data_IF_993860003518
#
_entry.id   IF_993860003518
#
_cell.length_a   1.000
_cell.length_b   1.000
_cell.length_c   1.000
_cell.angle_alpha   90.00
_cell.angle_beta   90.00
_cell.angle_gamma   90.00
#
_symmetry.space_group_name_H-M   'P 1'
#
loop_
_entity.id
_entity.type
_entity.pdbx_description
1 polymer ?
#
# COMPACT_ATOMS: atom_id res chain seq x y z
N UNK A 1 16.18 -11.96 3.63
CA UNK A 1 14.85 -10.67 4.01
C UNK A 1 15.87 -10.03 5.06
N UNK A 2 15.95 -9.12 5.67
CA UNK A 2 16.78 -8.53 6.56
C UNK A 2 15.56 -7.29 7.47
N UNK A 3 15.28 -7.41 8.61
CA UNK A 3 14.59 -6.50 9.83
C UNK A 3 15.37 -5.59 10.35
N UNK A 4 15.02 -4.45 10.28
CA UNK A 4 15.80 -3.09 10.37
C UNK A 4 14.58 -2.38 11.52
N UNK A 5 15.81 -1.62 12.50
CA UNK A 5 14.48 -0.68 13.50
C UNK A 5 14.53 0.89 12.84
N UNK A 6 14.07 1.56 12.77
CA UNK A 6 14.30 2.95 12.13
C UNK A 6 15.30 4.02 13.04
N UNK A 7 15.83 3.45 13.76
CA UNK A 7 16.84 4.35 14.29
C UNK A 7 18.09 3.71 14.05
N UNK A 8 18.07 2.63 13.25
CA UNK A 8 19.48 1.98 12.84
C UNK A 8 19.88 2.03 11.40
N UNK A 9 20.98 2.14 11.28
CA UNK A 9 21.70 3.00 9.73
C UNK A 9 21.45 1.18 9.19
N UNK A 10 20.95 1.32 7.68
CA UNK A 10 20.76 0.09 7.26
C UNK A 10 21.82 0.47 6.09
N UNK A 11 22.69 -0.72 5.83
CA UNK A 11 23.38 -0.68 4.31
C UNK A 11 23.12 -1.17 3.72
N UNK A 12 22.23 -0.65 2.55
CA UNK A 12 21.73 -1.27 1.13
C UNK A 12 23.12 -2.33 0.26
N UNK A 13 22.80 -3.44 0.33
CA UNK A 13 23.67 -4.64 -0.14
C UNK A 13 23.91 -3.70 -1.63
N UNK A 14 25.14 -4.39 -2.09
CA UNK A 14 25.62 -3.38 -3.38
C UNK A 14 25.38 -4.58 -4.15
N UNK A 15 24.87 -5.82 -4.15
CA UNK A 15 24.40 -6.73 -5.16
C UNK A 15 23.16 -7.55 -4.74
N UNK A 16 22.18 -7.79 -5.46
CA UNK A 16 21.16 -8.30 -5.64
C UNK A 16 21.86 -9.77 -5.58
N UNK A 17 21.79 -10.63 -4.50
CA UNK A 17 23.00 -11.93 -4.19
C UNK A 17 22.29 -13.47 -4.96
N UNK A 18 21.09 -13.04 -5.45
CA UNK A 18 20.16 -14.15 -6.01
C UNK A 18 20.78 -13.99 -7.65
N UNK A 19 20.98 -13.15 -8.58
CA UNK A 19 21.01 -13.24 -9.53
C UNK A 19 21.93 -13.62 -10.82
N UNK A 20 22.11 -15.73 -10.95
CA UNK A 20 22.53 -16.46 -11.40
C UNK A 20 21.93 -16.41 -12.44
N UNK A 21 20.78 -16.57 -12.22
CA UNK A 21 19.75 -16.80 -13.86
C UNK A 21 18.50 -16.41 -14.00
N UNK A 22 17.87 -14.89 -13.50
CA UNK A 22 16.79 -14.42 -13.93
C UNK A 22 17.10 -12.90 -14.78
N UNK A 23 17.68 -12.45 -14.87
CA UNK A 23 17.33 -11.02 -15.65
C UNK A 23 16.55 -9.79 -14.87
N UNK A 24 16.06 -10.12 -13.75
CA UNK A 24 15.47 -9.20 -12.71
C UNK A 24 16.46 -8.96 -11.29
N UNK A 25 15.73 -8.33 -11.02
CA UNK A 25 15.95 -8.23 -9.19
C UNK A 25 14.38 -7.56 -8.83
N UNK A 26 14.17 -8.05 -8.17
CA UNK A 26 12.93 -7.48 -7.23
C UNK A 26 13.55 -6.98 -5.95
N UNK A 27 12.98 -5.55 -5.39
CA UNK A 27 12.83 -5.44 -3.93
C UNK A 27 11.63 -5.15 -3.52
N UNK A 28 11.44 -5.52 -2.07
CA UNK A 28 10.61 -5.55 -1.51
C UNK A 28 10.51 -4.77 -0.08
N UNK A 29 10.04 -4.20 0.30
CA UNK A 29 9.86 -3.40 1.24
C UNK A 29 8.47 -3.58 2.17
N UNK A 30 8.57 -3.60 3.58
CA UNK A 30 7.29 -3.72 4.63
C UNK A 30 7.78 -2.76 5.37
N UNK A 31 6.78 -1.54 5.77
CA UNK A 31 7.40 -0.73 7.09
C UNK A 31 6.17 -0.88 7.63
N UNK A 32 6.24 -1.02 9.01
CA UNK A 32 5.24 -1.00 10.28
C UNK A 32 5.60 0.46 10.80
N UNK A 33 5.00 1.12 10.89
CA UNK A 33 5.08 2.52 11.69
C UNK A 33 4.56 2.32 13.28
N UNK A 34 4.35 0.96 13.97
CA UNK A 34 3.43 1.27 15.09
C UNK A 34 4.37 0.27 15.57
N UNK A 35 5.35 -0.32 15.05
CA UNK A 35 6.58 -1.21 15.56
C UNK A 35 7.42 -0.09 15.46
N UNK A 36 8.12 0.69 14.62
CA UNK A 36 9.17 1.38 14.33
C UNK A 36 10.31 0.75 13.77
N UNK A 37 9.37 -0.28 12.65
CA UNK A 37 10.23 -1.45 11.92
C UNK A 37 9.93 -1.40 10.59
N UNK A 38 11.02 -1.79 9.16
CA UNK A 38 10.52 -2.33 8.44
C UNK A 38 11.46 -3.16 8.13
N UNK A 39 11.02 -4.12 6.88
CA UNK A 39 12.06 -5.35 6.35
C UNK A 39 12.25 -4.66 5.63
N UNK A 40 13.61 -5.21 4.53
CA UNK A 40 13.98 -5.34 3.15
C UNK A 40 13.86 -6.64 2.87
N UNK A 41 13.33 -7.10 1.24
CA UNK A 41 14.31 -8.28 0.65
C UNK A 41 14.38 -8.22 -0.97
N UNK A 42 15.62 -8.19 -1.13
CA UNK A 42 16.06 -8.48 -2.49
C UNK A 42 15.53 -9.90 -3.16
N UNK A 43 15.07 -10.22 -3.99
CA UNK A 43 14.50 -11.52 -4.61
C UNK A 43 14.87 -11.56 -5.90
N UNK A 44 15.19 -12.76 -6.25
CA UNK A 44 15.42 -13.33 -7.63
C UNK A 44 13.90 -13.01 -8.55
N UNK A 45 13.57 -12.63 -9.15
CA UNK A 45 11.90 -12.91 -10.06
C UNK A 45 12.18 -14.04 -10.96
N UNK A 46 12.37 -15.40 -10.45
CA UNK A 46 11.75 -16.55 -11.41
C UNK A 46 10.61 -16.43 -12.60
N UNK A 47 10.87 -16.28 -13.57
CA UNK A 47 9.49 -15.93 -14.58
C UNK A 47 8.06 -16.37 -14.92
N UNK A 48 7.74 -16.97 -13.65
CA UNK A 48 6.60 -17.38 -13.45
C UNK A 48 5.51 -17.18 -12.61
N UNK A 49 6.23 -15.93 -11.82
CA UNK A 49 5.03 -15.54 -10.47
C UNK A 49 5.03 -13.81 -11.05
N UNK A 50 3.84 -13.26 -11.53
CA UNK A 50 3.00 -12.01 -11.75
C UNK A 50 3.35 -11.66 -12.76
N UNK A 51 2.94 -10.48 -13.30
CA UNK A 51 2.88 -10.02 -14.93
C UNK A 51 3.71 -8.47 -13.93
N UNK A 52 4.97 -8.58 -13.88
CA UNK A 52 5.34 -8.01 -13.87
C UNK A 52 6.10 -7.15 -15.07
N UNK A 53 5.98 -5.89 -15.06
CA UNK A 53 6.83 -5.24 -16.45
C UNK A 53 7.89 -4.62 -15.82
N UNK A 54 8.67 -4.42 -16.37
CA UNK A 54 10.03 -3.69 -16.29
C UNK A 54 9.96 -2.37 -15.83
N UNK A 55 10.47 -2.06 -14.30
CA UNK A 55 10.75 -0.82 -13.75
C UNK A 55 9.51 -0.81 -13.06
N UNK A 56 8.57 -1.73 -12.62
CA UNK A 56 7.13 -1.51 -12.47
C UNK A 56 7.72 -1.28 -10.94
N UNK A 57 6.93 -0.18 -9.91
CA UNK A 57 6.34 -0.23 -9.18
C UNK A 57 4.82 -0.38 -8.49
N UNK A 58 5.11 -0.84 -7.38
CA UNK A 58 3.89 -1.40 -6.60
C UNK A 58 3.84 -0.64 -5.20
N UNK A 59 2.51 0.19 -4.38
CA UNK A 59 2.63 0.42 -3.34
C UNK A 59 1.31 0.23 -2.98
N UNK A 60 1.18 -0.35 -1.65
CA UNK A 60 0.00 -1.25 -0.98
C UNK A 60 -0.07 -0.21 0.68
N UNK A 61 -1.37 0.40 0.67
CA UNK A 61 -1.27 0.77 2.32
C UNK A 61 -1.82 -0.74 2.81
N UNK A 62 -2.39 -0.76 3.80
CA UNK A 62 -3.38 -1.73 4.95
C UNK A 62 -3.12 -0.95 6.05
N UNK A 63 -4.56 -0.92 6.60
CA UNK A 63 -4.78 -0.21 7.58
C UNK A 63 -5.95 -0.99 8.42
N UNK A 64 -5.61 -1.06 9.74
CA UNK A 64 -6.70 -1.85 10.47
C UNK A 64 -7.60 -1.02 11.55
N UNK A 65 -8.08 0.19 11.88
CA UNK A 65 -8.24 0.94 13.34
C UNK A 65 -9.09 -0.08 14.27
N UNK A 66 -8.48 -1.06 14.50
CA UNK A 66 -9.03 -1.97 15.91
C UNK A 66 -8.28 -2.07 16.80
N UNK A 67 -8.66 -2.88 18.07
CA UNK A 67 -8.15 -2.97 19.30
C UNK A 67 -6.62 -3.10 18.80
N UNK A 68 -6.23 -4.14 18.14
CA UNK A 68 -4.59 -4.44 17.87
C UNK A 68 -4.39 -3.94 16.49
N UNK A 69 -4.29 -2.69 16.68
CA UNK A 69 -4.27 -1.46 15.77
C UNK A 69 -3.27 -2.14 14.28
N UNK A 70 -3.54 -2.16 13.35
CA UNK A 70 -2.11 -2.62 12.40
C UNK A 70 -2.33 -1.32 11.67
N UNK A 71 -0.61 -1.11 11.27
CA UNK A 71 -0.65 -0.26 9.91
C UNK A 71 0.66 -0.38 9.44
N UNK A 72 0.57 -0.80 7.80
CA UNK A 72 1.78 -1.07 6.84
C UNK A 72 1.64 -0.43 5.76
N UNK A 73 2.99 -0.72 5.29
CA UNK A 73 3.08 -0.06 3.67
C UNK A 73 4.26 -0.95 3.06
N UNK A 74 3.70 -1.92 2.23
CA UNK A 74 4.41 -2.47 1.24
C UNK A 74 4.53 -1.76 -0.04
N UNK A 75 6.08 -1.85 -0.27
CA UNK A 75 6.26 -1.08 -1.81
C UNK A 75 7.31 -2.32 -2.27
N UNK A 76 7.11 -2.31 -3.78
CA UNK A 76 8.00 -3.29 -4.65
C UNK A 76 8.20 -2.70 -6.29
N UNK A 77 9.55 -3.10 -6.18
CA UNK A 77 9.87 -2.37 -7.47
C UNK A 77 10.73 -3.74 -8.34
N UNK A 78 10.65 -3.38 -9.64
CA UNK A 78 11.12 -4.47 -10.37
C UNK A 78 12.11 -4.14 -10.89
N UNK A 79 13.24 -4.33 -10.81
CA UNK A 79 14.65 -3.69 -12.06
C UNK A 79 14.91 -4.58 -13.09
N UNK A 80 15.09 -4.08 -14.01
CA UNK A 80 15.72 -5.11 -15.30
C UNK A 80 17.01 -4.65 -15.18
N UNK A 81 17.62 -6.27 -14.71
CA UNK A 81 19.14 -6.22 -14.95
C UNK A 81 20.13 -5.59 -13.89
N UNK A 82 19.70 -4.79 -13.11
CA UNK A 82 20.74 -3.80 -12.36
C UNK A 82 20.48 -4.07 -10.73
N UNK A 83 22.15 -4.50 -9.99
CA UNK A 83 21.47 -4.02 -9.06
C UNK A 83 21.83 -2.71 -8.38
N UNK A 84 22.57 -1.85 -9.23
CA UNK A 84 22.70 -0.21 -9.11
C UNK A 84 21.40 0.16 -8.60
N UNK A 85 19.95 -0.23 -9.79
CA UNK A 85 18.61 0.04 -9.62
C UNK A 85 17.80 -0.28 -8.32
N UNK A 86 18.16 -1.77 -8.23
CA UNK A 86 17.40 -2.05 -7.09
C UNK A 86 18.07 -1.45 -5.70
N UNK A 87 19.62 -0.87 -5.37
CA UNK A 87 20.14 -0.44 -4.39
C UNK A 87 19.91 1.34 -4.32
N UNK A 88 19.63 2.28 -5.63
CA UNK A 88 18.94 3.22 -5.63
C UNK A 88 17.69 3.81 -5.17
N UNK A 89 17.30 2.63 -5.37
CA UNK A 89 15.93 2.59 -5.18
C UNK A 89 15.40 2.25 -3.71
N UNK A 90 16.11 1.47 -3.36
CA UNK A 90 16.24 1.30 -1.64
C UNK A 90 16.52 1.99 -0.67
N UNK A 91 17.58 3.10 -1.27
CA UNK A 91 17.88 3.93 -0.60
C UNK A 91 17.32 5.17 -0.55
N UNK A 92 16.22 5.93 -1.55
CA UNK A 92 15.86 6.56 -1.56
C UNK A 92 14.82 6.30 -0.85
N UNK A 93 14.16 4.82 -1.14
CA UNK A 93 12.69 4.92 -1.12
C UNK A 93 13.13 4.56 0.92
N UNK A 94 13.60 3.90 1.22
CA UNK A 94 13.94 3.81 2.78
C UNK A 94 14.30 5.42 3.23
N UNK A 95 14.98 6.33 2.89
CA UNK A 95 15.58 7.43 3.23
C UNK A 95 13.79 8.26 3.05
N UNK A 96 12.94 8.14 2.07
CA UNK A 96 11.97 8.91 2.08
C UNK A 96 10.88 8.60 3.26
N UNK A 97 10.73 6.98 3.23
CA UNK A 97 9.89 6.50 4.46
C UNK A 97 10.06 6.48 5.94
N UNK A 98 11.46 6.92 6.15
CA UNK A 98 11.80 7.19 7.66
C UNK A 98 12.02 8.93 7.69
N UNK A 99 11.97 9.44 6.76
CA UNK A 99 11.41 10.85 6.94
C UNK A 99 9.91 11.00 7.00
N UNK A 100 8.97 9.88 6.66
CA UNK A 100 7.82 10.71 7.43
C UNK A 100 7.36 10.29 8.58
N UNK A 101 6.62 11.28 9.27
CA UNK A 101 6.29 11.70 9.95
C UNK A 101 4.44 11.39 10.31
N UNK A 102 4.53 10.06 10.23
CA UNK A 102 3.38 9.52 10.96
C UNK A 102 2.16 9.48 12.34
N UNK A 103 1.66 10.35 12.12
CA UNK A 103 0.86 10.14 13.64
C UNK A 103 -0.17 9.17 13.24
N UNK A 104 0.35 7.88 13.39
CA UNK A 104 -0.60 6.59 13.46
C UNK A 104 -1.93 6.38 14.42
N UNK A 105 -1.52 7.07 15.70
CA UNK A 105 -3.02 6.92 16.37
C UNK A 105 -3.98 7.98 16.28
N UNK A 106 -4.06 9.41 15.62
CA UNK A 106 -4.78 10.39 15.48
C UNK A 106 -5.31 9.91 14.37
N UNK A 107 -4.78 9.37 12.86
CA UNK A 107 -5.35 8.54 11.89
C UNK A 107 -6.44 7.26 12.63
N UNK A 108 -5.63 6.62 12.97
CA UNK A 108 -6.71 5.56 14.06
C UNK A 108 -8.21 6.06 14.03
N UNK A 109 -7.49 7.00 15.66
CA UNK A 109 -8.80 7.69 15.88
C UNK A 109 -9.91 8.00 15.03
N UNK A 110 -9.54 9.06 14.19
CA UNK A 110 -10.10 9.12 12.98
C UNK A 110 -11.06 8.67 11.99
N UNK A 111 -10.38 7.52 12.08
CA UNK A 111 -11.15 6.54 11.01
C UNK A 111 -11.93 5.42 11.95
N UNK A 112 -11.78 5.02 12.99
CA UNK A 112 -12.39 4.12 13.70
C UNK A 112 -13.54 4.40 13.05
N UNK A 113 -14.33 5.40 14.16
CA UNK A 113 -16.01 5.43 13.93
C UNK A 113 -16.18 5.25 12.72
N UNK A 114 -15.56 5.64 11.15
CA UNK A 114 -16.03 5.54 9.81
C UNK A 114 -16.33 4.14 9.47
N UNK A 115 -15.11 2.82 9.87
CA UNK A 115 -15.46 2.11 9.28
C UNK A 115 -15.70 0.47 10.34
N UNK A 116 -16.16 1.27 11.60
CA UNK A 116 -16.45 0.39 12.94
C UNK A 116 -17.35 0.88 14.03
N UNK A 117 -18.66 0.21 13.76
CA UNK A 117 -19.93 -0.16 14.88
C UNK A 117 -19.59 -0.29 16.48
N UNK A 118 -18.91 0.23 17.15
CA UNK A 118 -18.36 -0.71 18.46
C UNK A 118 -18.20 -1.93 18.63
N UNK A 119 -16.47 -1.76 18.62
CA UNK A 119 -15.89 -3.39 18.81
C UNK A 119 -16.40 -4.11 19.91
N UNK A 120 -17.47 -3.93 21.00
CA UNK A 120 -17.64 -4.65 21.80
C UNK A 120 -19.09 -5.17 21.49
N UNK A 121 -19.94 -5.12 20.63
CA UNK A 121 -21.19 -5.59 19.98
C UNK A 121 -21.20 -6.89 19.53
N UNK A 122 -21.53 -7.75 20.35
CA UNK A 122 -21.43 -9.42 20.08
C UNK A 122 -22.23 -10.24 18.76
N UNK A 123 -22.53 -9.33 18.54
CA UNK A 123 -23.59 -9.68 17.34
C UNK A 123 -22.84 -9.36 16.00
N UNK A 124 -22.01 -9.49 15.22
CA UNK A 124 -21.41 -8.77 14.28
C UNK A 124 -21.69 -10.20 13.64
N UNK A 125 -22.57 -11.13 13.78
CA UNK A 125 -22.78 -12.18 13.22
C UNK A 125 -24.21 -12.27 11.90
N UNK A 126 -24.39 -10.87 12.24
CA UNK A 126 -25.48 -10.59 11.13
C UNK A 126 -24.90 -9.53 10.67
N UNK A 127 -24.58 -9.15 9.53
CA UNK A 127 -23.94 -8.04 8.69
C UNK A 127 -24.74 -8.45 7.33
N UNK A 128 -25.20 -7.25 6.96
CA UNK A 128 -26.01 -7.13 5.65
C UNK A 128 -24.96 -5.53 4.99
N UNK A 129 -25.13 -6.11 3.33
CA UNK A 129 -25.13 -4.91 2.47
C UNK A 129 -25.98 -4.54 1.33
N UNK A 130 -24.98 -3.65 0.93
CA UNK A 130 -26.16 -3.25 -0.36
C UNK A 130 -24.89 -4.03 -1.60
N UNK A 131 -25.21 -4.65 -2.87
CA UNK A 131 -24.64 -4.96 -3.51
C UNK A 131 -24.44 -3.74 -5.05
N UNK A 132 -24.31 -4.08 -5.92
CA UNK A 132 -24.45 -2.97 -7.26
C UNK A 132 -24.87 -2.24 -7.45
N UNK A 133 -26.31 -3.05 -7.28
CA UNK A 133 -27.32 -3.22 -7.73
C UNK A 133 -28.29 -2.10 -6.44
N UNK A 134 -28.22 -1.88 -5.36
CA UNK A 134 -28.70 -1.57 -4.60
C UNK A 134 -29.46 -2.80 -3.58
N UNK A 135 -29.27 -3.47 -3.66
CA UNK A 135 -29.68 -4.57 -2.92
C UNK A 135 -29.21 -4.95 -1.72
N UNK A 136 -30.17 -5.10 -1.12
CA UNK A 136 -29.58 -6.11 0.76
C UNK A 136 -29.28 -7.46 0.51
N UNK A 137 -28.28 -7.62 0.78
CA UNK A 137 -27.35 -9.04 0.89
C UNK A 137 -26.76 -9.19 2.50
N UNK A 138 -27.28 -10.20 2.57
CA UNK A 138 -26.43 -11.20 3.66
C UNK A 138 -25.01 -11.10 3.31
N UNK A 139 -24.26 -10.55 4.47
CA UNK A 139 -22.75 -10.52 3.94
C UNK A 139 -22.05 -11.40 5.14
N UNK A 140 -22.30 -11.47 6.48
CA UNK A 140 -22.23 -12.49 7.67
C UNK A 140 -23.28 -13.25 8.65
N UNK A 141 -22.93 -13.97 8.61
CA UNK A 141 -24.04 -15.22 9.31
C UNK A 141 -23.23 -15.68 10.39
N UNK A 142 -23.89 -16.37 11.53
CA UNK A 142 -23.10 -16.83 12.49
C UNK A 142 -22.18 -17.85 12.19
N UNK A 143 -22.13 -19.07 10.94
CA UNK A 143 -20.83 -19.72 10.52
C UNK A 143 -20.70 -19.25 9.01
N UNK A 144 -20.26 -18.07 8.65
CA UNK A 144 -19.57 -17.59 7.71
C UNK A 144 -19.36 -15.75 7.91
N UNK A 145 -18.04 -16.08 7.90
CA UNK A 145 -17.58 -14.45 8.29
C UNK A 145 -17.74 -13.77 6.68
N UNK A 146 -18.00 -12.24 7.15
CA UNK A 146 -18.04 -11.11 5.86
C UNK A 146 -17.68 -9.84 5.99
N UNK A 147 -17.48 -9.06 5.36
CA UNK A 147 -16.99 -7.29 5.49
C UNK A 147 -18.08 -6.58 3.90
N UNK A 148 -18.91 -5.53 4.51
CA UNK A 148 -19.28 -4.87 3.52
C UNK A 148 -18.08 -3.62 2.72
N UNK A 149 -17.89 -3.97 1.59
CA UNK A 149 -16.84 -3.26 1.04
C UNK A 149 -16.90 -2.13 0.09
N UNK A 150 -16.58 -0.91 0.15
CA UNK A 150 -16.68 0.05 -0.71
C UNK A 150 -15.24 0.03 -1.39
N UNK A 151 -14.99 -0.17 -2.57
CA UNK A 151 -14.26 -0.39 -3.49
C UNK A 151 -14.26 0.52 -4.70
N UNK A 152 -13.28 1.57 -4.48
CA UNK A 152 -12.83 2.66 -5.40
C UNK A 152 -11.63 2.40 -6.59
N UNK A 153 -12.19 1.67 -7.69
CA UNK A 153 -11.35 1.77 -8.91
C UNK A 153 -10.96 3.35 -9.21
N UNK A 154 -9.70 3.97 -8.45
CA UNK A 154 -9.06 4.91 -8.75
C UNK A 154 -9.28 5.48 -10.78
N UNK A 155 -8.47 4.24 -10.92
CA UNK A 155 -7.87 4.80 -12.69
C UNK A 155 -9.41 4.84 -13.76
N UNK A 156 -10.06 4.06 -13.19
CA UNK A 156 -11.55 3.77 -14.28
C UNK A 156 -12.56 4.63 -14.06
N UNK A 157 -12.75 5.42 -12.76
CA UNK A 157 -13.49 6.12 -11.79
C UNK A 157 -14.66 5.63 -11.60
N UNK A 158 -14.65 4.37 -11.46
CA UNK A 158 -15.98 3.75 -10.98
C UNK A 158 -15.68 3.04 -9.60
N UNK A 159 -16.74 3.36 -8.87
CA UNK A 159 -16.91 3.25 -7.57
C UNK A 159 -18.22 1.65 -6.95
N UNK A 160 -18.11 0.38 -6.48
CA UNK A 160 -18.85 -0.46 -6.34
C UNK A 160 -18.77 -0.90 -5.12
N UNK A 161 -20.20 -1.56 -4.09
CA UNK A 161 -20.10 -1.72 -3.25
C UNK A 161 -20.33 -3.64 -3.27
N UNK A 162 -20.29 -4.08 -2.24
CA UNK A 162 -20.09 -6.09 -2.46
C UNK A 162 -20.00 -6.40 -0.91
N UNK A 163 -20.48 -7.24 -0.39
CA UNK A 163 -19.92 -8.37 0.25
C UNK A 163 -18.73 -9.15 0.22
N UNK A 164 -17.66 -8.87 1.02
CA UNK A 164 -16.52 -9.67 1.26
C UNK A 164 -16.77 -10.95 1.61
N UNK A 165 -16.95 -11.98 1.50
CA UNK A 165 -17.12 -13.20 1.82
C UNK A 165 -15.95 -14.35 2.53
N UNK A 166 -14.48 -13.62 1.97
CA UNK A 166 -13.17 -14.15 2.11
C UNK A 166 -13.25 -14.53 3.73
N UNK A 167 -12.45 -15.83 4.06
CA UNK A 167 -12.56 -16.06 5.52
C UNK A 167 -11.11 -15.11 6.15
N UNK A 168 -10.52 -14.71 5.31
CA UNK A 168 -10.01 -12.99 5.78
C UNK A 168 -10.61 -12.06 5.90
N UNK A 169 -11.86 -12.21 5.24
CA UNK A 169 -13.00 -10.81 5.36
C UNK A 169 -12.85 -9.93 6.89
N UNK A 170 -12.16 -8.97 7.14
CA UNK A 170 -11.98 -8.36 7.88
C UNK A 170 -12.68 -6.96 8.48
N UNK A 171 -13.60 -6.72 9.34
CA UNK A 171 -14.23 -5.54 9.33
C UNK A 171 -13.48 -4.43 10.19
N UNK A 172 -13.50 -3.35 9.47
CA UNK A 172 -12.71 -1.78 10.19
C UNK A 172 -11.33 -2.08 9.23
N UNK A 173 -10.93 -2.15 8.22
CA UNK A 173 -10.25 -2.61 7.62
C UNK A 173 -9.85 -1.68 6.02
N UNK A 174 -8.76 -1.26 5.85
CA UNK A 174 -8.60 -0.34 4.39
C UNK A 174 -7.35 -0.87 3.45
N UNK A 175 -7.61 -1.25 2.55
CA UNK A 175 -6.78 -1.32 1.33
C UNK A 175 -6.14 0.01 0.29
N UNK A 176 -5.13 -0.06 0.06
CA UNK A 176 -4.77 1.22 -1.04
C UNK A 176 -3.80 0.63 -1.66
N UNK A 177 -4.17 -0.03 -3.22
CA UNK A 177 -3.08 -0.36 -4.35
C UNK A 177 -3.10 0.29 -5.37
N UNK A 178 -1.31 0.78 -5.62
CA UNK A 178 -1.34 1.80 -7.07
C UNK A 178 -0.24 1.14 -7.31
N UNK A 179 -0.67 0.91 -8.86
CA UNK A 179 0.48 0.21 -9.47
C UNK A 179 0.75 1.49 -10.47
N UNK A 180 0.52 2.73 -10.73
CA UNK A 180 0.32 3.67 -11.54
C UNK A 180 -0.90 3.18 -12.34
N UNK A 181 -0.53 2.53 -13.59
CA UNK A 181 -1.45 2.20 -14.50
C UNK A 181 -3.17 1.78 -14.04
N UNK A 182 -2.87 0.95 -12.77
CA UNK A 182 -4.31 0.65 -11.68
C UNK A 182 -4.10 1.54 -10.79
N UNK A 183 -5.30 1.17 -10.14
CA UNK A 183 -5.52 1.69 -8.92
C UNK A 183 -6.89 1.51 -8.16
N UNK A 184 -6.48 0.70 -6.73
CA UNK A 184 -7.87 0.66 -6.00
C UNK A 184 -7.56 1.42 -4.60
N UNK A 185 -8.76 1.52 -3.97
CA UNK A 185 -9.18 2.24 -2.92
C UNK A 185 -10.12 1.62 -2.33
N UNK A 186 -10.02 0.91 -1.08
CA UNK A 186 -10.82 -0.72 -0.14
C UNK A 186 -11.52 0.11 1.10
N UNK A 187 -12.30 0.19 1.40
CA UNK A 187 -12.72 0.55 2.73
C UNK A 187 -14.07 -0.95 3.01
N UNK A 188 -13.29 -1.15 4.30
CA UNK A 188 -14.12 -2.28 5.01
C UNK A 188 -15.08 -1.92 5.73
N UNK A 189 -15.99 -1.53 6.00
CA UNK A 189 -16.88 -1.45 6.99
C UNK A 189 -18.36 -2.00 7.29
N UNK A 190 -19.15 -1.69 8.33
CA UNK A 190 -20.25 -2.07 8.56
C UNK A 190 -21.68 -0.99 7.74
N UNK A 191 -22.49 -2.01 8.01
CA UNK A 191 -24.09 -1.94 7.20
C UNK A 191 -23.87 -0.16 7.59
N UNK A 192 -24.15 0.52 8.26
CA UNK A 192 -24.78 2.13 8.47
C UNK A 192 -23.79 3.01 7.96
N UNK A 193 -22.53 2.68 8.41
CA UNK A 193 -21.48 2.89 7.49
C UNK A 193 -20.78 2.78 6.65
N UNK A 194 -21.24 1.54 5.29
CA UNK A 194 -21.09 1.65 4.51
C UNK A 194 -21.95 1.94 3.30
N UNK A 195 -22.96 2.74 3.92
CA UNK A 195 -23.65 3.89 3.14
C UNK A 195 -23.77 4.42 1.95
N UNK A 196 -22.44 5.02 1.25
CA UNK A 196 -22.22 5.77 0.00
C UNK A 196 -21.15 6.43 0.37
N UNK A 197 -20.72 7.19 -1.01
CA UNK A 197 -20.08 7.88 -1.55
C UNK A 197 -19.27 8.64 -0.25
N UNK A 198 -19.89 9.00 0.87
CA UNK A 198 -19.74 9.88 2.04
C UNK A 198 -18.25 9.30 2.65
N UNK A 199 -19.13 8.14 3.51
CA UNK A 199 -17.67 7.74 4.49
C UNK A 199 -16.50 7.33 3.57
N UNK A 200 -16.42 6.81 2.26
CA UNK A 200 -15.32 6.84 1.35
C UNK A 200 -14.36 8.45 1.04
N UNK A 201 -15.51 9.15 1.10
CA UNK A 201 -14.79 10.49 1.08
C UNK A 201 -14.08 10.85 2.33
N UNK A 202 -15.08 10.55 3.40
CA UNK A 202 -14.29 10.95 4.75
C UNK A 202 -12.85 10.13 5.20
N UNK A 203 -12.99 9.07 4.71
CA UNK A 203 -11.79 8.13 4.70
C UNK A 203 -10.77 9.05 3.66
N UNK A 204 -10.74 9.03 2.90
CA UNK A 204 -9.79 9.63 1.69
C UNK A 204 -9.52 10.86 2.23
N UNK A 205 -10.30 11.84 2.66
CA UNK A 205 -9.97 13.11 3.48
C UNK A 205 -8.78 12.97 4.08
N UNK A 206 -8.88 12.10 5.56
CA UNK A 206 -8.18 11.64 6.35
C UNK A 206 -7.05 11.59 5.86
N UNK A 207 -6.96 10.49 5.08
CA UNK A 207 -5.48 9.80 4.66
C UNK A 207 -4.98 11.03 3.55
N UNK A 208 -5.65 11.83 3.07
CA UNK A 208 -4.38 13.00 2.47
C UNK A 208 -4.78 14.12 3.30
N UNK A 209 -5.19 14.03 4.40
CA UNK A 209 -4.82 15.15 5.82
C UNK A 209 -3.78 15.20 6.67
N UNK A 210 -3.32 13.67 6.29
CA UNK A 210 -2.02 13.07 7.25
C UNK A 210 -0.97 12.75 5.98
N UNK A 211 -1.09 12.76 5.10
CA UNK A 211 0.22 12.48 3.91
C UNK A 211 0.13 11.32 3.61
N UNK A 212 -1.05 10.08 4.16
CA UNK A 212 -0.61 8.71 3.08
C UNK A 212 -1.06 8.34 1.52
N UNK A 213 -2.11 9.50 1.71
CA UNK A 213 -1.94 9.78 -0.03
C UNK A 213 -1.31 11.02 -0.77
N UNK A 214 -0.85 11.02 -2.18
CA UNK A 214 -0.60 12.29 -2.55
C UNK A 214 -1.65 13.30 -3.07
N UNK A 215 -2.87 12.51 -3.31
CA UNK A 215 -4.36 13.33 -4.13
C UNK A 215 -5.69 13.26 -2.61
N UNK A 216 -6.38 14.14 -3.04
CA UNK A 216 -7.84 13.44 -2.52
C UNK A 216 -8.51 12.39 -2.69
N UNK A 217 -8.59 12.27 -4.06
CA UNK A 217 -9.00 10.86 -4.04
C UNK A 217 -8.40 9.49 -3.81
N UNK A 218 -7.42 9.45 -3.52
CA UNK A 218 -6.23 8.13 -2.67
C UNK A 218 -5.18 7.82 -3.47
N UNK A 219 -5.02 8.67 -4.79
CA UNK A 219 -3.49 7.91 -5.08
C UNK A 219 -2.35 8.07 -4.45
N UNK A 220 -1.50 6.97 -4.35
CA UNK A 220 -0.08 6.64 -3.44
C UNK A 220 0.78 7.58 -4.36
N UNK A 221 1.62 7.66 -3.56
CA UNK A 221 3.18 7.92 -4.06
C UNK A 221 4.01 7.54 -4.38
N UNK A 222 3.71 6.88 -5.86
CA UNK A 222 4.64 6.08 -6.29
C UNK A 222 5.54 6.24 -7.01
N UNK A 223 6.41 6.66 -6.27
CA UNK A 223 8.12 6.85 -6.14
C UNK A 223 8.41 6.52 -7.92
N UNK A 224 8.64 7.72 -8.73
CA UNK A 224 8.54 7.03 -9.95
C UNK A 224 9.62 8.32 -10.30
N UNK A 225 10.83 7.84 -10.31
CA UNK A 225 12.11 8.25 -10.98
C UNK A 225 13.14 7.81 -10.41
N UNK A 226 13.63 6.69 -10.82
CA UNK A 226 14.75 6.13 -10.87
C UNK A 226 15.86 7.63 -12.01
N UNK A 227 16.10 8.46 -11.35
CA UNK A 227 16.75 8.82 -11.92
C UNK A 227 18.57 8.62 -12.73
N UNK A 228 17.59 8.34 -14.04
CA UNK A 228 19.13 7.77 -14.79
C UNK A 228 19.77 8.86 -14.73
N UNK A 229 20.99 9.45 -13.76
CA UNK A 229 22.14 9.61 -13.99
C UNK A 229 23.11 9.15 -15.08
N UNK A 230 22.58 9.90 -16.20
CA UNK A 230 23.48 9.18 -17.63
C UNK A 230 24.85 10.02 -17.17
N UNK A 231 26.02 9.71 -16.84
CA UNK A 231 27.80 10.33 -16.67
C UNK A 231 28.24 10.40 -17.94
N UNK A 232 27.45 11.04 -18.51
CA UNK A 232 28.20 11.21 -19.67
C UNK A 232 27.59 12.84 -20.90
N UNK A 233 27.75 13.90 -19.78
CA UNK A 233 27.36 14.92 -19.34
C UNK A 233 28.95 16.00 -19.06
N UNK A 234 29.45 15.35 -17.97
CA UNK A 234 31.02 15.82 -17.80
C UNK A 234 32.21 15.78 -18.79
N UNK A 235 32.24 15.31 -19.44
CA UNK A 235 33.51 15.32 -20.04
C UNK A 235 33.36 15.89 -21.69
N UNK A 236 32.47 16.56 -21.42
CA UNK A 236 31.97 17.82 -23.15
C UNK A 236 32.55 18.87 -22.89
N UNK A 237 32.74 19.67 -21.38
CA UNK A 237 32.90 20.91 -20.69
C UNK A 237 34.69 21.06 -20.35
N UNK A 238 35.41 19.63 -20.32
CA UNK A 238 36.23 19.74 -20.05
C UNK A 238 37.42 19.97 -21.23
N UNK A 239 36.99 19.14 -22.43
CA UNK A 239 37.83 19.20 -23.90
C UNK A 239 37.71 20.45 -24.22
N UNK A 240 37.45 21.77 -24.36
CA UNK A 240 37.14 23.39 -24.78
C UNK A 240 37.73 24.45 -24.02
N UNK A 241 38.59 24.20 -22.74
CA UNK A 241 39.67 24.61 -23.00
C UNK A 241 40.81 24.61 -23.25
N UNK A 242 41.54 24.91 -24.47
CA UNK A 242 42.62 25.03 -25.03
C UNK A 242 42.72 26.29 -25.78
#
# INVERSE_FOLDING_TARGET
>A
MIRVLFDTPFNVPSQCNQVASAGKCRVEFTFWYYLQEYVVAFKAESSNTIISTDNQHHTMIEIRPTVSFYFKYDIHHVCKDRGDCAQEFARTTITEMLKRQINYLSIVSELRPLVLVDPQSPNNTDLVCFDPKENVRQCAIATNRGSCVISDKLTENEITRYCNNDMQAMLGYLNISDLGSSATFDVHCTRPLCNGHLTLKAVKDILFKYGLTKTPEGRLNNGSQCIKISIWLIVSLLTNWN
#
